data_IF_531815795435
#
_entry.id   IF_531815795435
#
_cell.length_a   1.000
_cell.length_b   1.000
_cell.length_c   1.000
_cell.angle_alpha   90.00
_cell.angle_beta   90.00
_cell.angle_gamma   90.00
#
_symmetry.space_group_name_H-M   'P 1'
#
loop_
_entity.id
_entity.type
_entity.pdbx_description
1 polymer ?
#
# COMPACT_ATOMS: atom_id res chain seq x y z
N UNK A 1 28.93 4.77 24.89
CA UNK A 1 28.72 3.71 24.17
C UNK A 1 26.65 3.40 24.85
N UNK A 2 26.01 3.95 23.90
CA UNK A 2 24.77 3.76 23.62
C UNK A 2 24.26 2.48 22.83
N UNK A 3 24.33 1.49 23.68
CA UNK A 3 23.61 0.06 22.76
C UNK A 3 22.35 0.87 22.72
N UNK A 4 22.02 0.70 20.91
CA UNK A 4 20.77 1.12 20.80
C UNK A 4 19.56 0.03 21.12
N UNK A 5 18.43 0.01 21.30
CA UNK A 5 17.51 -0.64 21.68
C UNK A 5 16.99 -1.04 20.36
N UNK A 6 17.18 -2.19 19.93
CA UNK A 6 16.64 -2.70 18.92
C UNK A 6 15.25 -2.97 19.10
N UNK A 7 14.57 -1.98 18.22
CA UNK A 7 13.13 -2.47 18.49
C UNK A 7 12.69 -3.36 17.41
N UNK A 8 12.12 -4.49 17.90
CA UNK A 8 11.81 -5.46 17.73
C UNK A 8 10.16 -5.64 16.51
N UNK A 9 9.47 -4.28 16.37
CA UNK A 9 8.39 -4.40 16.16
C UNK A 9 8.07 -3.10 15.66
N UNK A 10 8.92 -2.57 14.76
CA UNK A 10 8.50 -1.46 13.95
C UNK A 10 7.01 -1.58 13.13
N UNK A 11 6.30 -0.32 13.60
CA UNK A 11 5.08 -0.23 13.40
C UNK A 11 5.26 0.35 11.80
N UNK A 12 4.42 -0.35 10.56
CA UNK A 12 4.60 0.57 9.24
C UNK A 12 3.89 2.04 9.15
N UNK A 13 4.15 2.61 8.69
CA UNK A 13 3.81 3.93 8.35
C UNK A 13 3.37 4.05 7.54
N UNK A 14 2.09 5.03 7.10
CA UNK A 14 1.60 5.48 5.58
C UNK A 14 3.18 6.57 5.48
N UNK A 15 3.42 6.15 3.87
CA UNK A 15 4.34 7.19 3.52
C UNK A 15 4.14 8.43 2.48
N UNK A 16 2.66 9.11 3.35
CA UNK A 16 1.94 10.36 2.68
C UNK A 16 1.89 11.45 4.10
N UNK A 17 2.01 10.69 5.29
CA UNK A 17 1.43 11.46 6.56
C UNK A 17 1.96 10.63 8.42
N UNK A 18 3.18 9.46 7.90
CA UNK A 18 3.90 8.51 8.87
C UNK A 18 3.02 8.21 10.12
N UNK A 19 1.88 7.90 9.62
CA UNK A 19 1.25 8.08 11.16
C UNK A 19 0.97 6.16 10.51
N UNK A 20 0.78 5.60 12.05
CA UNK A 20 1.33 4.13 12.21
C UNK A 20 -0.18 3.58 11.48
N UNK A 21 0.04 2.53 10.61
CA UNK A 21 -1.08 1.76 9.71
C UNK A 21 -2.20 0.92 10.34
N UNK A 22 -3.12 1.14 9.73
CA UNK A 22 -4.18 0.07 10.63
C UNK A 22 -4.08 -0.84 10.55
N UNK A 23 -4.63 -1.70 11.22
CA UNK A 23 -4.65 -3.50 10.90
C UNK A 23 -5.14 -3.60 9.04
N UNK A 24 -4.81 -4.33 8.36
CA UNK A 24 -5.42 -4.87 7.68
C UNK A 24 -6.44 -5.58 7.29
N UNK A 25 -7.73 -5.10 6.86
CA UNK A 25 -8.83 -5.49 6.61
C UNK A 25 -9.04 -6.39 5.23
N UNK A 26 -9.64 -7.80 4.94
CA UNK A 26 -9.98 -8.75 3.98
C UNK A 26 -11.62 -7.85 3.17
N UNK A 27 -11.05 -7.01 2.14
CA UNK A 27 -12.05 -6.02 1.02
C UNK A 27 -12.47 -6.74 0.41
N UNK A 28 -13.78 -7.26 0.42
CA UNK A 28 -14.19 -7.93 -0.95
C UNK A 28 -14.95 -6.78 -1.48
N UNK A 29 -14.16 -6.60 -3.31
CA UNK A 29 -14.29 -5.66 -4.16
C UNK A 29 -15.28 -5.97 -4.98
N UNK A 30 -15.73 -5.23 -5.82
CA UNK A 30 -16.96 -4.81 -6.57
C UNK A 30 -17.18 -6.63 -7.36
N UNK A 31 -15.86 -6.63 -7.53
CA UNK A 31 -16.09 -8.05 -8.38
C UNK A 31 -15.97 -9.31 -7.60
N UNK A 32 -15.99 -9.14 -6.27
CA UNK A 32 -15.61 -10.74 -5.39
C UNK A 32 -14.62 -11.13 -5.12
N UNK A 33 -13.70 -10.44 -6.31
CA UNK A 33 -12.06 -10.85 -5.40
C UNK A 33 -11.83 -10.34 -3.96
N UNK A 34 -11.27 -10.54 -2.98
CA UNK A 34 -10.55 -10.17 -1.87
C UNK A 34 -9.38 -9.88 -1.52
N UNK A 35 -9.29 -8.43 -1.28
CA UNK A 35 -7.65 -7.72 -0.92
C UNK A 35 -7.52 -7.26 0.32
N UNK A 36 -6.37 -7.69 0.56
CA UNK A 36 -5.51 -7.25 1.51
C UNK A 36 -5.22 -5.75 1.71
N UNK A 37 -6.37 -4.75 2.50
CA UNK A 37 -6.11 -3.36 2.28
C UNK A 37 -6.63 -3.06 3.63
N UNK A 38 -6.46 -1.41 3.40
CA UNK A 38 -7.31 -0.36 4.70
C UNK A 38 -6.78 1.62 3.83
N UNK A 39 -7.50 2.30 4.73
CA UNK A 39 -7.33 3.74 4.80
C UNK A 39 -6.82 4.09 5.75
N UNK A 40 -6.04 5.22 5.64
CA UNK A 40 -5.52 5.99 6.54
C UNK A 40 -6.24 7.53 6.55
N UNK A 41 -5.94 7.95 8.07
CA UNK A 41 -6.69 9.19 8.27
C UNK A 41 -6.59 9.91 7.56
N UNK A 42 -5.28 10.31 7.02
CA UNK A 42 -5.07 11.26 5.85
C UNK A 42 -5.57 10.98 4.46
N UNK A 43 -5.96 10.34 4.66
CA UNK A 43 -7.08 9.97 2.78
C UNK A 43 -6.71 9.38 2.40
N UNK A 44 -5.36 8.28 2.30
CA UNK A 44 -4.54 7.69 1.83
C UNK A 44 -5.45 5.94 1.86
N UNK A 45 -5.28 5.41 0.80
CA UNK A 45 -5.55 3.87 0.27
C UNK A 45 -4.59 3.71 0.18
N UNK A 46 -4.09 2.10 0.76
CA UNK A 46 -3.37 1.20 0.70
C UNK A 46 -4.07 -0.56 0.54
N UNK A 47 -2.97 -0.94 -0.70
CA UNK A 47 -3.32 -2.78 -0.41
C UNK A 47 -1.86 -3.17 -0.47
N UNK A 48 -2.08 -4.17 -0.13
CA UNK A 48 -1.03 -5.48 0.36
C UNK A 48 -0.94 -6.98 -0.62
N UNK A 49 -0.44 -6.81 -1.47
CA UNK A 49 0.16 -8.20 -2.33
C UNK A 49 0.96 -8.98 -1.71
N UNK A 50 0.80 -10.17 -0.90
CA UNK A 50 1.46 -11.15 -0.63
C UNK A 50 2.62 -11.82 -1.46
N UNK A 51 1.72 -11.73 -2.83
CA UNK A 51 2.50 -12.82 -3.47
C UNK A 51 3.47 -11.76 -4.38
N UNK A 52 3.04 -10.92 -4.85
CA UNK A 52 4.08 -9.62 -5.55
C UNK A 52 3.73 -10.01 -6.64
N UNK A 53 3.01 -11.05 -7.31
CA UNK A 53 2.49 -11.18 -8.80
C UNK A 53 1.17 -10.60 -9.78
N UNK A 54 0.38 -9.78 -8.32
CA UNK A 54 -0.96 -9.49 -8.72
C UNK A 54 -0.70 -7.89 -8.59
N UNK A 55 0.11 -7.16 -9.08
CA UNK A 55 0.63 -5.47 -8.85
C UNK A 55 -0.26 -4.62 -9.45
N UNK A 56 -0.56 -5.19 -10.78
CA UNK A 56 -1.12 -4.69 -11.42
C UNK A 56 -3.01 -4.82 -10.84
N UNK A 57 -3.35 -6.24 -10.03
CA UNK A 57 -4.68 -5.93 -9.92
C UNK A 57 -5.03 -5.26 -8.78
N UNK A 58 -3.49 -5.20 -8.06
CA UNK A 58 -3.49 -4.33 -6.33
C UNK A 58 -3.39 -3.24 -6.68
N UNK A 59 -3.31 -2.48 -8.15
CA UNK A 59 -3.11 -1.37 -7.99
C UNK A 59 -4.73 -0.56 -8.77
N UNK A 60 -5.33 -1.55 -9.25
CA UNK A 60 -6.87 -1.32 -9.43
C UNK A 60 -7.57 -0.82 -8.05
N UNK A 61 -7.32 -2.35 -7.20
CA UNK A 61 -7.60 -2.18 -6.25
C UNK A 61 -7.49 -0.83 -5.13
N UNK A 62 -6.46 -0.20 -5.34
CA UNK A 62 -6.29 0.82 -4.41
C UNK A 62 -6.71 1.93 -4.63
N UNK A 63 -6.84 2.26 -6.06
CA UNK A 63 -7.74 3.47 -6.37
C UNK A 63 -9.29 3.37 -6.37
N UNK A 64 -9.80 2.09 -6.58
CA UNK A 64 -10.98 1.53 -6.30
C UNK A 64 -11.00 1.83 -4.62
N UNK A 65 -10.31 1.34 -3.63
CA UNK A 65 -10.46 1.94 -2.34
C UNK A 65 -10.24 3.73 -2.11
N UNK A 66 -9.41 3.96 -3.01
CA UNK A 66 -9.15 5.57 -3.02
C UNK A 66 -10.91 6.46 -3.08
N UNK A 67 -11.25 6.08 -4.13
CA UNK A 67 -12.48 6.42 -4.21
C UNK A 67 -13.79 5.52 -3.90
N UNK A 68 -13.52 4.74 -3.01
CA UNK A 68 -14.69 4.43 -1.80
C UNK A 68 -15.22 3.35 -2.39
N UNK A 69 -15.07 2.55 -3.53
CA UNK A 69 -15.33 1.50 -4.23
C UNK A 69 -15.90 1.87 -5.49
N UNK A 70 -15.91 3.65 -6.07
CA UNK A 70 -16.32 3.66 -7.02
C UNK A 70 -15.34 3.46 -8.25
N UNK A 71 -15.47 2.73 -8.98
CA UNK A 71 -14.89 1.99 -10.03
C UNK A 71 -14.64 3.05 -11.32
N UNK A 72 -15.81 3.56 -11.08
CA UNK A 72 -15.96 4.63 -12.63
C UNK A 72 -15.25 6.15 -12.62
N UNK A 73 -15.23 6.14 -10.98
CA UNK A 73 -14.35 7.45 -10.67
C UNK A 73 -13.05 7.02 -10.65
N UNK A 74 -12.60 5.77 -10.63
CA UNK A 74 -11.26 5.57 -10.29
C UNK A 74 -10.58 5.38 -11.74
N UNK A 75 -11.61 4.79 -12.77
CA UNK A 75 -10.81 5.23 -14.04
C UNK A 75 -10.90 6.00 -14.73
N UNK A 76 -11.73 7.31 -14.09
CA UNK A 76 -11.31 8.82 -14.44
C UNK A 76 -10.62 9.45 -14.12
N UNK A 77 -9.62 8.99 -13.14
CA UNK A 77 -8.40 9.73 -12.44
C UNK A 77 -7.11 9.91 -13.33
N UNK A 78 -6.41 10.57 -13.79
CA UNK A 78 -4.88 10.67 -14.08
C UNK A 78 -3.93 10.79 -13.08
N UNK A 79 -2.99 9.56 -13.79
CA UNK A 79 -1.95 9.52 -12.59
C UNK A 79 -1.26 10.75 -12.82
N UNK A 80 -0.55 11.43 -11.34
CA UNK A 80 0.38 12.22 -10.92
C UNK A 80 -0.44 13.92 -11.33
N UNK A 81 -1.52 13.32 -11.88
CA UNK A 81 -2.32 14.91 -11.86
C UNK A 81 -3.69 15.02 -10.62
N UNK A 82 -4.30 13.67 -10.53
CA UNK A 82 -4.86 13.47 -9.68
C UNK A 82 -4.88 12.71 -8.30
N UNK A 83 -3.76 11.62 -8.72
CA UNK A 83 -3.08 11.46 -7.86
C UNK A 83 -1.85 10.99 -7.62
N UNK A 84 -1.23 10.35 -6.73
CA UNK A 84 0.30 9.94 -7.05
C UNK A 84 -0.10 8.24 -5.99
N UNK A 85 0.71 7.46 -6.47
CA UNK A 85 1.11 6.58 -5.95
C UNK A 85 2.26 6.05 -5.29
N UNK A 86 2.47 5.12 -4.52
CA UNK A 86 3.84 4.88 -3.75
C UNK A 86 3.98 3.11 -3.85
N UNK A 87 4.86 2.90 -4.37
CA UNK A 87 5.11 1.25 -4.64
C UNK A 87 6.24 0.85 -3.50
N UNK A 88 6.02 0.02 -1.89
CA UNK A 88 6.88 -0.27 -1.22
C UNK A 88 6.98 -1.92 -1.36
N UNK A 89 8.48 -2.55 -1.24
CA UNK A 89 8.54 -3.49 -1.04
C UNK A 89 8.62 -3.80 0.30
N UNK A 90 7.82 -5.25 1.22
CA UNK A 90 7.76 -5.42 2.11
C UNK A 90 8.77 -6.59 2.72
N UNK A 91 9.54 -6.50 3.72
CA UNK A 91 10.54 -7.01 4.57
C UNK A 91 9.64 -8.01 5.52
N UNK A 92 9.03 -8.99 5.41
CA UNK A 92 8.27 -9.55 6.56
C UNK A 92 8.99 -9.80 7.84
N UNK A 93 10.28 -10.16 7.91
CA UNK A 93 11.14 -10.51 9.07
C UNK A 93 11.65 -9.14 9.64
N UNK A 94 11.42 -8.07 8.90
CA UNK A 94 12.28 -6.59 9.88
C UNK A 94 10.84 -5.67 10.02
N UNK A 95 9.55 -6.26 9.90
CA UNK A 95 8.51 -5.47 9.67
C UNK A 95 9.05 -4.36 9.16
N UNK A 96 9.24 -3.63 7.94
CA UNK A 96 9.82 -2.24 7.32
C UNK A 96 9.59 -2.90 6.25
N UNK A 97 9.51 -1.60 5.12
CA UNK A 97 9.37 -1.13 3.88
C UNK A 97 10.88 -1.10 3.51
N UNK A 98 11.43 -2.12 2.52
CA UNK A 98 13.06 -1.72 2.16
C UNK A 98 13.01 -0.95 1.68
N UNK A 99 14.47 -0.08 1.91
CA UNK A 99 15.31 1.05 0.76
C UNK A 99 15.45 0.28 -0.40
N UNK A 100 16.03 -0.75 -0.66
CA UNK A 100 16.74 -1.25 -2.03
C UNK A 100 15.58 -1.81 -2.73
N UNK A 101 15.68 -1.38 -3.93
CA UNK A 101 14.75 -1.57 -5.19
C UNK A 101 15.07 -3.38 -5.99
N UNK A 102 14.53 -4.38 -5.89
CA UNK A 102 14.49 -5.32 -5.81
C UNK A 102 15.51 -5.94 -6.93
N UNK A 103 16.62 -6.55 -7.38
CA UNK A 103 17.43 -6.74 -8.58
C UNK A 103 15.95 -7.10 -9.24
N UNK A 104 16.40 -7.17 -10.92
CA UNK A 104 15.22 -7.73 -11.38
C UNK A 104 14.87 -9.49 -11.26
N UNK A 105 13.30 -9.14 -11.15
CA UNK A 105 13.28 -10.81 -10.90
C UNK A 105 13.05 -11.77 -9.91
N UNK A 106 13.48 -10.66 -8.82
CA UNK A 106 13.20 -10.57 -7.53
C UNK A 106 11.71 -10.62 -7.15
N UNK A 107 10.93 -11.44 -6.71
CA UNK A 107 9.60 -10.99 -6.35
C UNK A 107 9.81 -10.82 -4.73
N UNK A 108 8.68 -10.11 -4.51
CA UNK A 108 8.69 -9.83 -2.85
C UNK A 108 7.19 -9.12 -2.38
N UNK A 109 6.56 -9.59 -1.30
CA UNK A 109 5.30 -8.84 -1.08
C UNK A 109 5.30 -7.26 -1.23
N UNK A 110 4.47 -6.82 -1.47
CA UNK A 110 4.28 -5.29 -2.03
C UNK A 110 3.16 -4.57 -1.44
N UNK A 111 3.52 -3.53 -0.97
CA UNK A 111 2.54 -2.74 -0.57
C UNK A 111 2.49 -1.66 -1.24
N UNK A 112 1.02 -1.14 -1.77
CA UNK A 112 0.73 0.06 -2.66
C UNK A 112 0.10 1.15 -1.55
N UNK A 113 0.36 1.82 -2.13
CA UNK A 113 -0.27 3.23 -1.58
C UNK A 113 -0.87 4.50 -2.54
N UNK A 114 -2.20 4.89 -2.43
CA UNK A 114 -2.56 6.01 -3.08
C UNK A 114 -3.43 6.85 -2.52
N UNK A 115 -2.96 8.31 -3.11
CA UNK A 115 -3.94 9.44 -1.98
C UNK A 115 -3.89 10.29 -3.70
N UNK A 116 -4.90 10.76 -3.18
CA UNK A 116 -5.80 12.20 -4.06
C UNK A 116 -4.69 13.55 -4.37
N UNK A 117 -4.64 13.80 -5.06
CA UNK A 117 -3.74 15.13 -5.10
C UNK A 117 -4.90 16.31 -4.43
N UNK A 118 -4.53 17.41 -4.46
CA UNK A 118 -5.04 18.65 -3.74
C UNK A 118 -5.40 19.56 -4.47
#
# INVERSE_FOLDING_TARGET
>A
MHAGRRDHNAVLGCPFCERPLRELEDITTKFGNVVSGGKCECGAAYVYDGSGHNVGDAYVDVLTLLCNGDLDRAWALTPEEDYEVKEFNYESRKNRFSSESLGRGKRSPVYLFAKMKK
#
